data_IF_634483106211
#
_entry.id   IF_634483106211
#
_cell.length_a   1.000
_cell.length_b   1.000
_cell.length_c   1.000
_cell.angle_alpha   90.00
_cell.angle_beta   90.00
_cell.angle_gamma   90.00
#
_symmetry.space_group_name_H-M   'P 1'
#
loop_
_entity.id
_entity.type
_entity.pdbx_description
1 polymer ?
#
# COMPACT_ATOMS: atom_id res chain seq x y z
N UNK A 1 5.25 16.53 1.27
CA UNK A 1 5.58 15.26 0.18
C UNK A 1 4.23 14.60 -0.01
N UNK A 2 4.74 14.87 -1.26
CA UNK A 2 3.49 13.95 -2.80
C UNK A 2 3.05 12.64 -2.64
N UNK A 3 1.93 12.15 -2.41
CA UNK A 3 1.09 10.95 -1.98
C UNK A 3 0.85 10.28 -3.66
N UNK A 4 0.49 9.36 -3.35
CA UNK A 4 0.52 8.15 -4.54
C UNK A 4 -0.63 7.67 -3.99
N UNK A 5 -1.97 7.85 -4.66
CA UNK A 5 -3.29 6.48 -4.65
C UNK A 5 -3.38 5.87 -5.24
N UNK A 6 -2.73 3.81 -5.43
CA UNK A 6 -3.73 3.20 -6.16
C UNK A 6 -4.96 2.90 -5.59
N UNK A 7 -5.62 3.04 -7.14
CA UNK A 7 -7.05 2.75 -6.74
C UNK A 7 -7.57 2.03 -7.97
N UNK A 8 -6.81 1.71 -9.23
CA UNK A 8 -6.85 0.76 -10.33
C UNK A 8 -7.51 -0.74 -10.37
N UNK A 9 -7.15 -1.61 -9.22
CA UNK A 9 -8.05 -2.87 -8.86
C UNK A 9 -9.43 -2.77 -9.31
N UNK A 10 -9.81 -3.29 -10.28
CA UNK A 10 -11.39 -3.80 -10.32
C UNK A 10 -11.67 -5.26 -10.27
N UNK A 11 -12.09 -5.90 -8.99
CA UNK A 11 -12.56 -6.80 -9.01
C UNK A 11 -13.10 -8.15 -9.80
N UNK A 12 -12.56 -9.41 -10.75
CA UNK A 12 -13.07 -10.17 -11.37
C UNK A 12 -14.36 -11.29 -10.71
N UNK A 13 -14.94 -11.66 -11.47
CA UNK A 13 -16.22 -12.66 -11.39
C UNK A 13 -16.02 -13.72 -10.19
N UNK A 14 -14.86 -14.16 -10.31
CA UNK A 14 -14.02 -15.12 -9.74
C UNK A 14 -13.89 -14.82 -8.08
N UNK A 15 -13.59 -13.35 -7.73
CA UNK A 15 -12.71 -12.52 -6.82
C UNK A 15 -14.35 -12.49 -5.92
N UNK A 16 -13.56 -12.40 -4.32
CA UNK A 16 -14.35 -12.32 -3.19
C UNK A 16 -15.40 -11.11 -3.07
N UNK A 17 -14.65 -9.93 -3.53
CA UNK A 17 -15.88 -8.85 -3.84
C UNK A 17 -15.84 -7.89 -4.85
N UNK A 18 -16.15 -9.24 -5.62
CA UNK A 18 -17.25 -9.07 -7.47
C UNK A 18 -18.56 -8.46 -6.79
N UNK A 19 -19.43 -9.56 -5.49
CA UNK A 19 -20.75 -9.69 -5.64
C UNK A 19 -21.16 -8.00 -5.10
N UNK A 20 -20.04 -7.16 -4.73
CA UNK A 20 -19.98 -5.70 -3.97
C UNK A 20 -19.74 -5.13 -4.85
N UNK A 21 -18.67 -4.98 -5.77
CA UNK A 21 -18.61 -3.90 -6.81
C UNK A 21 -19.24 -4.43 -8.06
N UNK A 22 -19.55 -5.33 -8.63
CA UNK A 22 -19.79 -5.74 -9.66
C UNK A 22 -19.12 -4.99 -11.40
N UNK A 23 -18.20 -5.71 -10.93
CA UNK A 23 -17.24 -5.44 -11.84
C UNK A 23 -16.82 -3.45 -12.21
N UNK A 24 -17.27 -2.84 -10.75
CA UNK A 24 -16.57 -1.40 -10.95
C UNK A 24 -15.39 -1.30 -9.94
N UNK A 25 -14.37 -0.57 -9.91
CA UNK A 25 -13.15 -0.11 -9.39
C UNK A 25 -13.71 -0.27 -7.55
N UNK A 26 -12.85 -1.52 -7.28
CA UNK A 26 -12.88 -1.81 -6.10
C UNK A 26 -12.68 -0.09 -4.70
N UNK A 27 -11.80 0.19 -5.24
CA UNK A 27 -11.48 1.88 -4.43
C UNK A 27 -12.77 2.35 -4.37
N UNK A 28 -14.05 2.20 -5.46
CA UNK A 28 -15.23 2.81 -5.02
C UNK A 28 -16.39 2.15 -4.58
N UNK A 29 -16.01 1.26 -3.91
CA UNK A 29 -17.06 0.49 -2.99
C UNK A 29 -17.23 1.31 -1.46
N UNK A 30 -18.66 1.11 -1.47
CA UNK A 30 -19.32 1.85 -0.71
C UNK A 30 -18.95 1.58 0.92
N UNK A 31 -18.26 2.11 1.26
CA UNK A 31 -18.42 2.45 3.24
C UNK A 31 -19.15 3.23 3.92
N UNK A 32 -20.36 3.06 4.30
CA UNK A 32 -21.21 4.13 4.90
C UNK A 32 -21.54 4.93 4.29
N UNK A 33 -22.18 5.05 3.02
CA UNK A 33 -22.34 6.16 2.17
C UNK A 33 -21.80 6.97 1.86
N UNK A 34 -20.20 6.43 1.41
CA UNK A 34 -18.54 7.29 1.41
C UNK A 34 -18.37 6.30 0.55
N UNK A 35 -17.23 6.27 -0.89
CA UNK A 35 -16.92 5.63 -1.57
C UNK A 35 -14.91 5.18 -0.75
N UNK A 36 -14.53 4.10 -0.81
CA UNK A 36 -13.74 3.51 -0.04
C UNK A 36 -12.36 4.66 0.43
N UNK A 37 -12.16 4.87 -1.05
CA UNK A 37 -10.97 5.63 -1.33
C UNK A 37 -11.03 7.15 -0.60
N UNK A 38 -12.38 7.53 -0.74
CA UNK A 38 -12.58 8.97 0.03
C UNK A 38 -12.14 8.68 1.21
N UNK A 39 -12.15 7.62 1.88
CA UNK A 39 -12.05 7.55 3.33
C UNK A 39 -9.95 8.12 3.41
N UNK A 40 -9.75 7.16 2.51
CA UNK A 40 -7.77 7.60 2.61
C UNK A 40 -7.74 8.74 2.08
N UNK A 41 -8.19 9.63 1.01
CA UNK A 41 -8.59 10.96 0.47
C UNK A 41 -8.40 11.83 1.85
N UNK A 42 -9.28 11.73 2.55
CA UNK A 42 -9.87 12.22 3.65
C UNK A 42 -8.70 12.51 4.65
N UNK A 43 -8.25 11.19 4.91
CA UNK A 43 -6.91 11.30 5.68
C UNK A 43 -5.76 12.06 5.22
N UNK A 44 -4.98 12.01 3.94
CA UNK A 44 -4.23 12.85 3.46
C UNK A 44 -4.38 14.00 2.98
N UNK A 45 -5.35 14.23 2.78
CA UNK A 45 -6.28 15.62 2.70
C UNK A 45 -6.07 16.23 3.76
N UNK A 46 -6.11 15.51 5.23
CA UNK A 46 -5.92 16.35 6.94
C UNK A 46 -4.80 16.70 7.11
N UNK A 47 -3.54 15.37 6.46
CA UNK A 47 -2.13 15.22 7.05
C UNK A 47 -1.57 16.67 6.77
N UNK A 48 -0.90 17.12 7.40
CA UNK A 48 0.27 17.70 7.93
C UNK A 48 1.17 18.34 6.70
N UNK A 49 1.91 17.17 6.48
CA UNK A 49 2.99 16.68 5.54
C UNK A 49 2.20 16.73 4.18
N UNK A 50 1.04 15.98 3.62
CA UNK A 50 1.04 15.88 2.66
C UNK A 50 0.62 17.35 1.75
N UNK A 51 1.31 17.44 0.58
CA UNK A 51 1.24 18.40 -0.49
C UNK A 51 0.32 18.12 -1.49
N UNK A 52 0.61 17.47 -2.40
CA UNK A 52 -0.30 17.02 -3.18
C UNK A 52 -0.71 15.62 -3.13
N UNK A 53 -1.57 14.79 -3.92
CA UNK A 53 -1.97 13.61 -4.02
C UNK A 53 -2.37 13.30 -5.56
N UNK A 54 -1.66 12.13 -6.01
CA UNK A 54 -2.20 11.78 -7.32
C UNK A 54 -2.35 10.29 -7.07
N UNK A 55 -3.78 10.24 -7.58
CA UNK A 55 -4.48 9.41 -8.02
C UNK A 55 -4.33 8.14 -9.17
N UNK A 56 -4.18 6.85 -9.09
CA UNK A 56 -4.19 6.05 -10.42
C UNK A 56 -5.25 4.88 -10.08
N UNK A 57 -5.57 5.29 -11.54
CA UNK A 57 -7.32 3.97 -12.15
C UNK A 57 -8.26 5.00 -11.80
N UNK A 58 -8.37 6.03 -11.45
CA UNK A 58 -9.60 6.63 -11.22
C UNK A 58 -9.76 7.91 -12.01
N UNK A 59 -10.72 8.39 -12.44
CA UNK A 59 -10.78 9.41 -13.36
C UNK A 59 -11.97 10.77 -12.09
N UNK A 60 -11.85 12.31 -12.99
CA UNK A 60 -12.17 13.21 -11.82
C UNK A 60 -13.80 13.10 -12.30
N UNK A 61 -14.59 12.35 -12.84
CA UNK A 61 -15.91 11.59 -12.72
C UNK A 61 -16.25 10.59 -11.86
N UNK A 62 -14.98 10.36 -10.84
CA UNK A 62 -15.14 9.13 -9.63
C UNK A 62 -16.18 9.55 -8.89
N UNK A 63 -16.25 11.20 -9.14
CA UNK A 63 -16.95 11.78 -7.99
C UNK A 63 -16.03 11.83 -6.93
N UNK A 64 -15.40 11.74 -6.20
CA UNK A 64 -13.68 11.62 -4.68
C UNK A 64 -13.14 12.87 -4.94
N UNK A 65 -12.64 13.58 -3.67
CA UNK A 65 -12.29 14.95 -3.79
C UNK A 65 -11.10 14.59 -2.57
N UNK A 66 -10.35 15.88 -2.52
CA UNK A 66 -9.26 15.75 -1.45
C UNK A 66 -9.11 17.16 -1.27
N UNK A 67 -8.86 17.92 -0.12
CA UNK A 67 -8.45 19.39 0.25
C UNK A 67 -7.26 19.00 0.00
N UNK A 68 -6.06 18.48 -0.57
CA UNK A 68 -5.09 18.43 -1.02
C UNK A 68 -5.10 18.64 -2.98
N UNK A 69 -4.68 19.43 -3.69
CA UNK A 69 -4.71 19.33 -5.00
C UNK A 69 -4.56 18.10 -5.31
N UNK A 70 -5.58 17.38 -6.30
CA UNK A 70 -5.59 16.08 -6.99
C UNK A 70 -5.51 15.84 -8.07
N UNK A 71 -4.77 14.88 -8.62
CA UNK A 71 -4.13 15.06 -10.18
C UNK A 71 -4.45 13.52 -10.24
N UNK A 72 -5.10 13.20 -11.40
CA UNK A 72 -5.67 11.93 -11.75
C UNK A 72 -4.97 10.80 -12.71
N UNK A 73 -4.32 9.72 -12.91
CA UNK A 73 -3.73 9.42 -13.64
C UNK A 73 -4.38 8.18 -14.31
N UNK A 74 -4.34 7.25 -15.70
CA UNK A 74 -5.26 6.58 -15.99
C UNK A 74 -4.50 5.31 -15.14
N UNK A 75 -5.03 3.90 -15.18
CA UNK A 75 -4.71 2.32 -14.38
C UNK A 75 -3.42 1.81 -15.47
N UNK A 76 -2.39 1.70 -15.10
CA UNK A 76 -1.53 0.90 -15.88
C UNK A 76 -1.27 -0.64 -15.83
N UNK A 77 -1.06 -1.35 -16.50
CA UNK A 77 -0.78 -2.70 -17.17
C UNK A 77 -0.29 -3.69 -15.52
N UNK A 78 -0.17 -3.37 -14.54
CA UNK A 78 0.68 -3.69 -13.42
C UNK A 78 0.56 -2.71 -12.20
N UNK A 79 0.38 -3.17 -10.71
CA UNK A 79 0.97 -2.13 -9.63
C UNK A 79 2.11 -1.92 -9.99
N UNK A 80 3.33 -2.13 -10.55
CA UNK A 80 4.63 -2.16 -10.45
C UNK A 80 4.56 -0.52 -11.45
N UNK A 81 4.03 -0.92 -12.44
CA UNK A 81 4.24 0.31 -13.57
C UNK A 81 3.22 1.26 -12.85
N UNK A 82 2.02 0.81 -11.99
CA UNK A 82 1.37 2.04 -11.67
C UNK A 82 2.22 3.23 -10.84
N UNK A 83 2.59 2.66 -9.77
CA UNK A 83 3.47 3.09 -8.53
C UNK A 83 5.08 3.95 -9.90
N UNK A 84 5.37 2.88 -10.77
CA UNK A 84 6.50 4.08 -11.60
C UNK A 84 6.02 5.23 -12.42
N UNK A 85 4.52 5.31 -13.01
CA UNK A 85 3.70 6.32 -13.27
C UNK A 85 3.00 7.43 -12.68
N UNK A 86 3.02 6.86 -11.37
CA UNK A 86 2.87 8.05 -10.07
C UNK A 86 3.82 8.49 -9.84
N UNK A 87 5.16 7.86 -9.52
CA UNK A 87 6.52 8.56 -9.75
C UNK A 87 6.78 9.37 -10.92
N UNK A 88 6.94 8.97 -11.99
CA UNK A 88 6.73 9.96 -12.83
C UNK A 88 5.66 11.31 -12.82
N UNK A 89 4.38 11.17 -12.57
CA UNK A 89 3.36 11.89 -12.36
C UNK A 89 4.34 13.32 -10.84
N UNK A 90 4.50 12.76 -9.55
CA UNK A 90 5.24 13.82 -9.03
C UNK A 90 5.69 14.44 -9.40
N UNK A 91 7.04 14.00 -9.81
CA UNK A 91 7.94 14.65 -10.51
C UNK A 91 8.17 15.40 -11.82
N UNK A 92 6.68 15.47 -12.74
CA UNK A 92 6.19 16.32 -13.38
C UNK A 92 5.82 17.79 -12.41
N UNK A 93 5.16 17.21 -11.76
CA UNK A 93 4.35 18.36 -10.43
C UNK A 93 5.12 18.97 -9.40
N UNK A 94 6.49 18.14 -9.31
CA UNK A 94 7.19 18.57 -8.04
C UNK A 94 8.75 18.19 -8.47
N UNK A 95 9.60 18.81 -9.43
CA UNK A 95 10.80 18.29 -10.17
C UNK A 95 11.87 17.78 -9.06
N UNK A 96 11.55 18.36 -7.73
CA UNK A 96 12.63 18.14 -6.27
C UNK A 96 12.29 17.27 -5.06
N UNK A 97 11.12 16.51 -5.69
CA UNK A 97 10.74 15.30 -4.39
C UNK A 97 11.38 14.53 -4.64
N UNK A 98 12.13 14.09 -3.23
CA UNK A 98 13.15 12.77 -3.24
C UNK A 98 12.59 12.09 -2.72
N UNK A 99 11.46 11.97 -2.50
CA UNK A 99 10.59 10.88 -1.59
C UNK A 99 8.60 10.78 -1.92
N UNK A 100 8.15 9.79 -2.18
CA UNK A 100 6.99 9.76 -2.05
C UNK A 100 6.28 8.80 -1.15
N UNK A 101 5.02 9.20 -0.73
CA UNK A 101 4.12 8.31 -0.02
C UNK A 101 3.54 7.30 -0.87
N UNK A 102 3.55 6.56 -0.77
CA UNK A 102 2.49 5.68 -1.62
C UNK A 102 1.48 4.74 -0.69
N UNK A 103 0.45 4.67 -1.04
CA UNK A 103 -1.11 4.61 -0.19
C UNK A 103 -1.80 3.14 -0.76
N UNK A 104 -2.42 2.26 -0.41
CA UNK A 104 -3.54 1.83 -1.07
C UNK A 104 -5.06 2.39 -1.15
N UNK A 105 -6.03 2.28 -2.32
CA UNK A 105 -6.70 2.99 -1.84
C UNK A 105 -7.94 1.89 -0.99
N UNK A 106 -7.46 0.84 -0.43
CA UNK A 106 -8.41 -0.02 0.22
C UNK A 106 -7.96 -0.35 1.88
N UNK A 107 -7.46 0.96 2.48
CA UNK A 107 -7.20 1.12 3.80
C UNK A 107 -7.88 1.98 4.49
N UNK A 108 -9.46 2.07 4.44
CA UNK A 108 -10.45 3.16 4.77
C UNK A 108 -10.09 3.75 6.45
N UNK A 109 -9.75 2.96 7.12
CA UNK A 109 -9.23 2.97 8.36
C UNK A 109 -7.81 3.97 9.20
N UNK A 110 -7.14 4.46 7.77
CA UNK A 110 -6.14 5.15 8.09
C UNK A 110 -6.49 6.73 8.33
N UNK A 111 -5.60 7.12 9.56
CA UNK A 111 -6.08 8.39 9.69
C UNK A 111 -4.80 9.47 9.24
N UNK A 112 -4.95 10.66 9.26
CA UNK A 112 -3.80 12.17 9.25
C UNK A 112 -2.43 11.99 9.88
N UNK A 113 -3.21 11.50 11.47
CA UNK A 113 -1.69 11.61 12.21
C UNK A 113 -1.09 10.00 11.86
N UNK A 114 -1.48 8.66 11.21
CA UNK A 114 -0.77 8.00 10.89
C UNK A 114 -0.03 7.97 9.43
N UNK A 115 -0.41 8.92 8.62
CA UNK A 115 0.18 9.61 7.76
C UNK A 115 1.36 10.17 7.89
N UNK A 116 1.01 11.22 9.03
CA UNK A 116 2.13 12.11 8.72
C UNK A 116 3.22 10.91 9.91
N UNK A 117 2.93 10.19 10.97
CA UNK A 117 3.67 9.28 11.51
C UNK A 117 4.82 8.26 10.67
N UNK A 118 4.12 8.05 9.59
CA UNK A 118 4.37 7.12 8.58
C UNK A 118 5.79 8.03 7.69
N UNK A 119 5.56 9.63 7.56
CA UNK A 119 6.31 10.05 6.98
C UNK A 119 7.84 9.98 7.93
N UNK A 120 7.00 10.50 8.94
CA UNK A 120 8.26 11.33 10.06
C UNK A 120 9.03 9.57 10.26
N UNK A 121 8.68 8.86 10.07
CA UNK A 121 9.37 7.39 10.59
C UNK A 121 10.30 6.86 9.21
N UNK A 122 9.62 6.82 7.68
CA UNK A 122 10.35 7.10 6.65
C UNK A 122 10.77 7.71 6.26
N UNK A 123 10.74 9.03 6.35
CA UNK A 123 12.29 9.98 5.62
C UNK A 123 13.85 9.76 6.06
N UNK A 124 13.66 9.65 7.67
CA UNK A 124 15.19 9.57 8.16
C UNK A 124 15.85 8.30 7.88
N UNK A 125 15.68 7.39 7.25
CA UNK A 125 15.85 6.02 6.96
C UNK A 125 16.82 6.46 5.91
N UNK A 126 17.14 7.17 4.57
CA UNK A 126 17.91 7.66 3.51
C UNK A 126 17.86 6.18 2.56
N UNK A 127 16.54 5.53 2.12
CA UNK A 127 16.74 4.17 1.73
C UNK A 127 15.72 4.32 0.70
N UNK A 128 16.05 3.54 -0.46
CA UNK A 128 15.43 3.44 -2.15
C UNK A 128 13.23 2.82 -1.33
N UNK A 129 13.21 1.88 -0.34
CA UNK A 129 12.26 1.81 0.10
C UNK A 129 12.51 1.51 1.73
N UNK A 130 10.96 2.22 2.11
CA UNK A 130 10.80 2.15 3.28
C UNK A 130 9.29 1.06 3.27
N UNK A 131 9.32 0.31 3.68
CA UNK A 131 8.25 -0.72 3.96
C UNK A 131 7.73 -1.10 4.97
N UNK A 132 6.30 -0.86 5.20
CA UNK A 132 5.21 -1.39 6.63
C UNK A 132 5.20 -2.82 6.47
N UNK A 133 4.93 -3.03 7.97
CA UNK A 133 4.84 -4.30 8.82
C UNK A 133 3.90 -4.11 9.72
N UNK A 134 2.92 -4.80 10.08
CA UNK A 134 2.18 -4.60 11.37
C UNK A 134 2.52 -5.89 11.99
N UNK A 135 2.37 -5.88 13.28
CA UNK A 135 2.36 -7.21 14.24
C UNK A 135 1.26 -7.80 14.32
N UNK A 136 0.95 -8.93 14.30
CA UNK A 136 -0.26 -9.72 14.57
C UNK A 136 -0.73 -9.69 15.82
N UNK A 137 -0.23 -9.12 16.92
CA UNK A 137 -0.96 -8.69 17.81
C UNK A 137 -1.42 -7.49 18.10
N UNK A 138 -1.12 -6.47 17.49
CA UNK A 138 -1.38 -5.37 16.85
C UNK A 138 -2.53 -5.59 16.05
N UNK A 139 -2.55 -6.01 14.81
CA UNK A 139 -3.83 -6.25 13.88
C UNK A 139 -5.06 -7.23 14.90
N UNK A 140 -4.73 -8.30 15.55
CA UNK A 140 -5.55 -8.86 16.43
C UNK A 140 -6.25 -7.95 17.63
N UNK A 141 -5.75 -6.91 18.21
CA UNK A 141 -5.76 -6.32 19.33
C UNK A 141 -7.05 -5.51 18.84
N UNK A 142 -6.59 -4.66 17.44
CA UNK A 142 -8.20 -3.95 17.04
C UNK A 142 -8.52 -4.47 16.00
N UNK A 143 -8.33 -5.52 15.45
CA UNK A 143 -9.13 -6.25 14.32
C UNK A 143 -9.40 -7.63 14.59
N UNK A 144 -10.11 -8.09 15.65
CA UNK A 144 -9.93 -9.47 15.94
C UNK A 144 -10.84 -10.14 14.73
N UNK A 145 -10.21 -11.37 14.21
CA UNK A 145 -10.93 -11.95 12.86
C UNK A 145 -11.08 -11.60 11.72
N UNK A 146 -10.26 -10.77 11.38
CA UNK A 146 -10.27 -9.98 9.76
C UNK A 146 -9.57 -10.85 8.74
N UNK A 147 -9.34 -12.00 9.42
CA UNK A 147 -8.64 -13.04 8.13
C UNK A 147 -7.21 -12.38 7.91
N UNK A 148 -6.79 -11.87 8.48
CA UNK A 148 -5.28 -11.36 7.62
C UNK A 148 -4.80 -12.05 7.12
N UNK A 149 -3.81 -12.22 6.36
CA UNK A 149 -2.70 -13.22 6.22
C UNK A 149 -1.50 -12.72 6.66
N UNK A 150 -0.51 -14.01 7.69
CA UNK A 150 0.61 -13.47 8.79
C UNK A 150 1.55 -14.73 7.88
N UNK A 151 2.61 -13.29 7.64
CA UNK A 151 4.01 -14.20 7.27
C UNK A 151 4.61 -14.55 8.62
N UNK A 152 4.95 -15.89 8.87
CA UNK A 152 5.91 -16.01 10.03
C UNK A 152 7.42 -15.80 9.69
N UNK A 153 8.17 -14.65 10.91
CA UNK A 153 9.38 -14.94 10.80
C UNK A 153 10.03 -15.65 12.08
N UNK A 154 10.99 -15.73 12.43
CA UNK A 154 11.69 -16.03 13.70
C UNK A 154 11.31 -15.18 14.51
N UNK A 155 10.64 -15.68 15.85
CA UNK A 155 10.20 -14.49 17.10
C UNK A 155 9.02 -14.13 16.55
N UNK A 156 8.47 -13.57 15.48
CA UNK A 156 7.45 -12.81 14.83
C UNK A 156 6.66 -13.19 14.07
N UNK A 157 5.44 -12.57 14.06
CA UNK A 157 4.32 -12.98 12.79
C UNK A 157 4.03 -11.39 12.57
N UNK A 158 4.23 -11.31 11.32
CA UNK A 158 3.64 -9.72 10.00
C UNK A 158 2.56 -10.33 9.33
N UNK A 159 1.57 -9.05 8.85
CA UNK A 159 1.41 -9.05 7.91
C UNK A 159 1.86 -7.55 7.07
N UNK A 160 2.00 -7.08 5.88
CA UNK A 160 2.07 -5.78 5.16
C UNK A 160 1.27 -5.13 5.54
N UNK A 161 1.73 -4.08 5.57
CA UNK A 161 1.11 -2.34 5.54
C UNK A 161 1.30 -1.91 4.01
N UNK A 162 0.08 -1.27 3.80
CA UNK A 162 -0.38 -0.46 2.23
C UNK A 162 -0.52 0.75 2.21
N UNK A 163 0.67 1.60 3.48
CA UNK A 163 1.38 2.57 3.24
C UNK A 163 2.46 2.48 3.83
N UNK A 164 3.53 3.28 2.55
CA UNK A 164 4.79 2.87 2.57
C UNK A 164 5.64 4.66 2.10
N UNK A 165 6.63 4.72 2.77
CA UNK A 165 7.75 5.47 1.92
C UNK A 165 8.11 5.46 0.43
N UNK A 166 8.63 6.03 -0.28
CA UNK A 166 10.03 5.33 -1.74
C UNK A 166 10.24 6.52 -2.16
N UNK A 167 11.67 6.33 -2.11
CA UNK A 167 12.27 7.76 -2.72
C UNK A 167 12.16 7.62 -4.47
N UNK A 168 11.98 8.69 -4.86
CA UNK A 168 11.64 8.70 -6.71
C UNK A 168 12.79 8.14 -6.82
N UNK A 169 14.33 8.20 -6.81
CA UNK A 169 14.98 7.15 -7.22
C UNK A 169 14.78 5.81 -7.69
N UNK A 170 13.85 5.36 -7.20
CA UNK A 170 13.63 4.00 -7.77
C UNK A 170 13.02 3.63 -9.10
N UNK A 171 12.50 4.64 -9.60
CA UNK A 171 12.06 4.79 -10.64
C UNK A 171 13.34 4.82 -12.45
N UNK A 172 14.35 5.28 -11.44
CA UNK A 172 15.55 5.76 -11.97
C UNK A 172 16.56 4.27 -11.91
N UNK A 173 16.56 3.45 -10.65
CA UNK A 173 17.23 2.74 -10.33
C UNK A 173 16.84 1.50 -10.87
N UNK A 174 17.90 0.72 -11.54
CA UNK A 174 18.09 -0.36 -12.34
C UNK A 174 16.60 -0.72 -13.22
N UNK A 175 16.26 0.04 -13.93
CA UNK A 175 15.19 -0.44 -15.39
C UNK A 175 14.97 -2.17 -15.90
N UNK A 176 16.14 -2.59 -15.44
CA UNK A 176 16.54 -3.98 -15.92
C UNK A 176 15.48 -4.97 -14.57
N UNK A 177 15.08 -4.69 -13.58
CA UNK A 177 14.79 -5.45 -12.50
C UNK A 177 13.20 -5.49 -12.54
N UNK A 178 13.24 -4.02 -13.09
CA UNK A 178 11.40 -3.76 -13.00
C UNK A 178 10.97 -4.08 -14.46
N UNK A 179 11.53 -4.42 -15.40
CA UNK A 179 11.62 -4.77 -16.29
C UNK A 179 11.27 -6.14 -15.96
N UNK A 180 12.20 -7.16 -15.48
CA UNK A 180 11.81 -8.42 -15.20
C UNK A 180 10.54 -8.42 -14.44
N UNK A 181 10.76 -8.19 -13.30
CA UNK A 181 9.16 -8.16 -12.38
C UNK A 181 7.88 -7.88 -12.99
N UNK A 182 7.73 -6.36 -13.82
CA UNK A 182 6.57 -6.61 -14.58
C UNK A 182 6.63 -7.57 -15.65
N UNK A 183 7.39 -8.14 -16.10
CA UNK A 183 7.56 -8.92 -17.01
C UNK A 183 7.01 -10.69 -16.78
N UNK A 184 7.80 -10.59 -15.35
CA UNK A 184 6.86 -12.02 -13.96
C UNK A 184 5.54 -11.31 -13.80
N UNK A 185 5.18 -10.49 -13.85
CA UNK A 185 3.62 -10.53 -13.14
C UNK A 185 2.43 -11.31 -12.96
N UNK A 186 2.22 -11.79 -14.69
CA UNK A 186 1.63 -13.36 -14.57
C UNK A 186 1.97 -14.49 -13.76
N UNK A 187 3.17 -14.72 -13.19
CA UNK A 187 3.69 -15.51 -12.61
C UNK A 187 4.06 -15.62 -11.65
N UNK A 188 3.80 -15.85 -10.44
CA UNK A 188 4.13 -15.74 -9.09
C UNK A 188 5.17 -16.23 -8.30
N UNK A 189 5.52 -17.15 -9.43
CA UNK A 189 6.95 -18.03 -9.12
C UNK A 189 8.09 -17.81 -9.82
N UNK A 190 7.76 -16.90 -10.66
CA UNK A 190 9.16 -16.04 -11.37
C UNK A 190 9.47 -14.92 -10.81
N UNK A 191 8.22 -13.83 -10.25
CA UNK A 191 8.61 -12.72 -9.43
C UNK A 191 9.03 -13.41 -8.27
N UNK A 192 8.87 -14.40 -7.21
CA UNK A 192 9.36 -15.12 -6.12
C UNK A 192 10.86 -15.40 -6.36
N UNK A 193 10.89 -15.98 -7.48
CA UNK A 193 12.22 -16.65 -7.99
C UNK A 193 12.83 -15.07 -8.16
N UNK A 194 12.99 -14.09 -8.98
CA UNK A 194 13.67 -12.20 -8.77
C UNK A 194 13.68 -11.93 -7.23
N UNK A 195 12.88 -12.08 -6.12
CA UNK A 195 13.04 -11.62 -4.91
C UNK A 195 13.91 -12.93 -3.81
N UNK A 196 13.26 -13.89 -4.84
CA UNK A 196 13.93 -14.91 -4.23
C UNK A 196 13.70 -16.18 -3.40
N UNK A 197 13.40 -17.72 -4.13
CA UNK A 197 12.45 -18.34 -3.31
C UNK A 197 13.31 -19.09 -2.26
N UNK A 198 14.40 -18.90 -1.91
CA UNK A 198 14.95 -19.76 -0.38
C UNK A 198 14.32 -18.47 0.79
N UNK A 199 14.70 -17.45 0.61
CA UNK A 199 14.30 -16.36 1.62
C UNK A 199 12.53 -16.26 1.84
N UNK A 200 11.90 -16.64 0.63
CA UNK A 200 10.27 -17.14 0.87
C UNK A 200 10.16 -18.33 1.60
N UNK A 201 11.06 -19.38 1.26
CA UNK A 201 11.20 -20.47 2.07
C UNK A 201 11.68 -20.25 3.53
N UNK A 202 12.36 -19.85 3.29
CA UNK A 202 13.19 -19.40 5.21
C UNK A 202 12.26 -18.90 6.24
N UNK A 203 11.52 -17.93 5.30
CA UNK A 203 10.27 -17.33 6.21
C UNK A 203 8.89 -18.10 6.19
N UNK A 204 8.45 -19.03 5.15
CA UNK A 204 7.39 -19.77 5.29
C UNK A 204 7.72 -20.44 6.43
N UNK A 205 9.00 -21.28 6.83
CA UNK A 205 9.28 -22.19 7.72
C UNK A 205 9.59 -21.60 8.96
N UNK A 206 9.75 -20.34 9.11
CA UNK A 206 9.66 -19.36 10.72
C UNK A 206 11.27 -19.38 10.45
N UNK A 207 12.24 -19.64 10.24
CA UNK A 207 13.89 -19.69 10.45
C UNK A 207 14.52 -18.59 10.37
N UNK A 208 14.23 -17.66 9.42
CA UNK A 208 14.81 -16.29 9.11
C UNK A 208 14.16 -14.58 9.69
N UNK A 209 15.02 -14.04 10.32
CA UNK A 209 14.49 -12.96 11.04
C UNK A 209 14.06 -11.90 9.80
N UNK A 210 13.13 -10.99 9.74
CA UNK A 210 12.78 -10.18 9.23
C UNK A 210 13.99 -9.29 8.83
N UNK A 211 14.97 -8.94 9.38
CA UNK A 211 16.54 -8.13 8.93
C UNK A 211 17.00 -8.66 7.70
N UNK A 212 16.95 -10.37 7.88
CA UNK A 212 17.70 -11.28 7.01
C UNK A 212 16.54 -11.38 5.60
N UNK A 213 15.77 -11.26 5.96
CA UNK A 213 14.97 -11.30 4.66
C UNK A 213 14.73 -10.28 3.86
N UNK A 214 14.98 -8.93 4.77
CA UNK A 214 15.54 -8.50 4.27
C UNK A 214 16.57 -7.65 3.32
N UNK A 215 17.69 -7.76 4.09
CA UNK A 215 19.10 -7.94 3.19
C UNK A 215 19.24 -9.03 1.49
N UNK A 216 18.51 -10.40 2.25
CA UNK A 216 18.57 -10.61 1.01
C UNK A 216 18.30 -10.29 -0.09
N UNK A 217 16.56 -9.80 0.44
CA UNK A 217 15.82 -9.34 -0.65
C UNK A 217 16.37 -7.72 -1.49
N UNK A 218 17.09 -6.91 -0.79
CA UNK A 218 17.61 -5.82 -1.39
C UNK A 218 19.06 -5.99 -2.02
N UNK A 219 19.80 -6.95 -1.79
CA UNK A 219 20.79 -7.58 -2.56
C UNK A 219 20.50 -8.24 -4.30
N UNK A 220 19.03 -8.88 -3.80
CA UNK A 220 19.01 -9.13 -5.31
C UNK A 220 17.88 -7.93 -6.41
N UNK A 221 17.48 -6.99 -5.47
CA UNK A 221 16.73 -5.86 -6.03
C UNK A 221 17.57 -5.05 -6.67
N UNK A 222 18.98 -4.92 -5.40
CA UNK A 222 20.02 -4.00 -6.11
C UNK A 222 19.77 -2.79 -5.74
N UNK A 223 18.68 -2.56 -4.68
CA UNK A 223 18.50 -1.83 -3.99
C UNK A 223 18.53 -1.61 -2.51
N UNK A 224 18.48 -0.79 -2.15
CA UNK A 224 18.25 -0.45 -0.53
C UNK A 224 17.13 -0.42 0.08
N UNK A 225 16.87 -0.72 1.42
CA UNK A 225 15.69 -0.90 1.66
C UNK A 225 15.70 -1.09 3.53
N UNK A 226 14.50 -0.15 3.97
CA UNK A 226 14.25 -0.70 5.12
C UNK A 226 12.94 -1.16 5.79
N UNK A 227 13.00 -1.89 6.95
CA UNK A 227 11.73 -2.23 7.58
C UNK A 227 11.25 -1.45 8.25
N UNK A 228 9.66 -0.83 8.33
CA UNK A 228 9.13 -0.06 9.52
C UNK A 228 8.01 -1.09 9.93
N UNK A 229 8.02 -1.50 11.58
CA UNK A 229 7.29 -2.57 11.98
C UNK A 229 6.36 -0.92 12.99
N UNK A 230 4.96 -0.85 12.26
CA UNK A 230 4.02 0.19 12.10
C UNK A 230 3.09 -0.42 13.63
N UNK A 231 2.79 0.50 14.30
CA UNK A 231 2.35 0.19 15.96
C UNK A 231 0.91 0.20 15.41
N UNK A 232 0.11 0.53 14.12
CA UNK A 232 -1.24 0.95 13.66
C UNK A 232 -2.09 -0.04 12.63
N UNK A 233 -2.68 -0.96 13.11
CA UNK A 233 -3.53 -1.98 12.58
C UNK A 233 -4.09 -1.43 10.94
N UNK A 234 -4.25 0.17 11.23
CA UNK A 234 -4.85 0.55 10.28
C UNK A 234 -4.64 0.53 8.74
N UNK A 235 -3.00 0.56 8.72
CA UNK A 235 -2.27 0.23 7.72
C UNK A 235 -2.38 -1.42 7.10
N UNK A 236 -2.44 -2.00 7.81
CA UNK A 236 -2.71 -3.32 7.51
C UNK A 236 -3.54 -3.73 7.18
N UNK A 237 -4.84 -3.11 7.71
CA UNK A 237 -6.06 -3.66 7.06
C UNK A 237 -6.87 -3.01 6.06
N UNK A 238 -6.50 -4.29 5.11
CA UNK A 238 -7.10 -3.63 3.56
C UNK A 238 -8.43 -4.37 3.88
N UNK A 239 -9.15 -3.99 2.81
CA UNK A 239 -10.58 -4.83 2.67
C UNK A 239 -10.37 -5.71 1.01
N UNK A 240 -10.27 -6.43 1.45
CA UNK A 240 -10.15 -7.83 0.42
C UNK A 240 -11.49 -9.34 0.51
N UNK A 241 -11.71 -9.12 1.51
CA UNK A 241 -12.53 -10.31 2.02
C UNK A 241 -13.99 -9.28 2.39
N UNK A 242 -14.83 -9.88 2.24
CA UNK A 242 -16.34 -9.37 2.98
C UNK A 242 -16.13 -9.56 4.09
N UNK A 243 -16.04 -9.87 5.01
CA UNK A 243 -15.13 -10.02 6.63
C UNK A 243 -14.69 -8.56 6.68
N UNK A 244 -13.57 -8.44 6.03
CA UNK A 244 -12.64 -7.18 6.37
C UNK A 244 -14.00 -5.72 5.86
N UNK A 245 -14.93 -6.12 4.25
CA UNK A 245 -15.52 -5.04 4.50
C UNK A 245 -16.56 -4.70 5.72
N UNK A 246 -17.23 -6.13 6.01
CA UNK A 246 -18.07 -5.42 7.13
C UNK A 246 -17.80 -5.04 8.56
N UNK A 247 -15.98 -5.20 8.95
CA UNK A 247 -15.15 -5.49 10.02
C UNK A 247 -14.97 -3.43 9.84
N UNK A 248 -15.10 -3.15 8.41
CA UNK A 248 -14.43 -1.58 8.28
C UNK A 248 -15.65 -0.61 8.37
N UNK A 249 -16.96 -0.94 7.70
CA UNK A 249 -17.91 -0.25 7.99
C UNK A 249 -18.62 -0.13 9.64
N UNK A 250 -18.12 -1.09 10.34
CA UNK A 250 -18.62 -1.24 11.89
C UNK A 250 -17.49 0.15 12.60
N UNK A 251 -16.02 -0.56 12.18
CA UNK A 251 -15.20 0.06 12.71
C UNK A 251 -15.54 1.60 12.44
N UNK A 252 -15.69 2.46 10.93
CA UNK A 252 -15.91 3.62 10.71
C UNK A 252 -17.19 4.33 11.37
N UNK A 253 -18.15 3.51 11.20
CA UNK A 253 -19.30 4.08 11.93
C UNK A 253 -19.36 4.18 13.38
N UNK A 254 -18.52 3.91 14.55
CA UNK A 254 -18.18 4.27 15.46
C UNK A 254 -17.19 5.03 15.68
N UNK A 255 -16.69 5.54 14.92
CA UNK A 255 -15.71 6.71 14.15
C UNK A 255 -16.79 7.82 14.64
N UNK A 256 -17.81 8.30 13.35
CA UNK A 256 -18.44 8.98 13.07
C UNK A 256 -19.60 9.80 14.28
N UNK A 257 -19.60 9.01 15.18
CA UNK A 257 -20.23 9.06 16.67
C UNK A 257 -19.54 9.98 17.68
N UNK A 258 -18.25 9.59 17.39
CA UNK A 258 -17.47 11.04 18.44
C UNK A 258 -16.81 11.82 17.51
#
# INVERSE_FOLDING_TARGET
MDAIVTAGGIPQPDELLYPYTQGKPKALLDINGKPMVQWVLDALGEARQVENVVVIGLTEDSGVSCRKPLTYIPNQASMIENIIAGIKKVLEINSTATHVLLASSDIPAITSEMVDWEIDTGLPKDVDLCYNVVRREVMEARYPGSKRTFTRFKGMQICTGDMNVLHTSVVSANPEIWERLVAARKNPIKQAAIIGIDTLLLALLGIITLEQALEKATARLHMTGAVVICPYAEVGMDVDKPVQLELMKADLLKREKY
#
